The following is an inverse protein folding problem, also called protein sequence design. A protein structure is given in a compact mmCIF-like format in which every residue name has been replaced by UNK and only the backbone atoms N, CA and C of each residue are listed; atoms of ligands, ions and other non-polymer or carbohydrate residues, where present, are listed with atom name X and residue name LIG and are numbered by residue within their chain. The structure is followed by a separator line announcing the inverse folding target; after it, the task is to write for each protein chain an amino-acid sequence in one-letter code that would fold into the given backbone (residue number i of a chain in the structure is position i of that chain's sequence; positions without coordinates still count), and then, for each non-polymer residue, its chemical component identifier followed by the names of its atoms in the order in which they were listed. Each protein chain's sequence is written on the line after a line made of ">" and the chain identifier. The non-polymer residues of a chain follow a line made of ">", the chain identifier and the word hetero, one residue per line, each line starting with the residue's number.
data_IF_630634849042
#
_entry.id   IF_630634849042
#
_cell.length_a   1.000
_cell.length_b   1.000
_cell.length_c   1.000
_cell.angle_alpha   90.00
_cell.angle_beta   90.00
_cell.angle_gamma   90.00
#
_symmetry.space_group_name_H-M   'P 1'
#
loop_
_entity.id
_entity.type
_entity.pdbx_description
1 polymer ?
#
# COMPACT_ATOMS: atom_id res chain seq x y z
N UNK A 1 -8.07 24.36 -15.33
CA UNK A 1 -7.44 23.79 -14.45
C UNK A 1 -6.61 22.15 -14.75
N UNK A 2 -5.34 22.01 -14.67
CA UNK A 2 -4.96 20.26 -14.56
C UNK A 2 -6.20 19.49 -13.61
N UNK A 3 -6.15 18.07 -13.97
CA UNK A 3 -6.47 17.10 -13.48
C UNK A 3 -5.80 16.75 -12.49
N UNK A 4 -6.59 16.26 -11.43
CA UNK A 4 -6.07 15.34 -10.38
C UNK A 4 -5.83 14.19 -10.92
N UNK A 5 -4.82 13.34 -10.21
CA UNK A 5 -4.09 11.76 -10.97
C UNK A 5 -5.50 11.26 -9.79
N UNK A 6 -6.05 10.18 -10.51
CA UNK A 6 -6.51 8.78 -9.82
C UNK A 6 -6.47 7.72 -9.92
N UNK A 7 -6.60 6.96 -8.61
CA UNK A 7 -5.80 5.65 -9.00
C UNK A 7 -6.94 4.43 -9.95
N UNK A 8 -7.61 4.71 -10.14
CA UNK A 8 -8.61 3.79 -11.37
C UNK A 8 -7.76 4.51 -12.94
N UNK A 9 -7.02 4.95 -13.05
CA UNK A 9 -6.42 4.99 -14.33
C UNK A 9 -5.13 4.64 -14.58
N UNK A 10 -4.73 4.14 -13.90
CA UNK A 10 -3.18 3.30 -13.60
C UNK A 10 -3.44 1.86 -13.41
N UNK A 11 -2.95 0.42 -14.22
CA UNK A 11 -2.90 -0.56 -14.33
C UNK A 11 -2.59 -0.70 -12.88
N UNK A 12 -2.66 -1.56 -12.09
CA UNK A 12 -2.31 -2.42 -10.96
C UNK A 12 -2.04 -3.90 -10.38
N UNK A 13 -1.45 -3.77 -9.92
CA UNK A 13 -1.55 -4.99 -8.54
C UNK A 13 -2.54 -4.79 -7.07
N UNK A 14 -3.17 -5.65 -7.00
CA UNK A 14 -3.96 -5.36 -5.31
C UNK A 14 -3.42 -6.09 -4.78
N UNK A 15 -2.85 -5.42 -3.26
CA UNK A 15 -2.35 -6.50 -2.46
C UNK A 15 -3.02 -6.42 -1.24
N UNK A 16 -2.83 -7.34 -0.43
CA UNK A 16 -3.79 -7.85 0.83
C UNK A 16 -3.38 -8.45 1.73
N UNK A 17 -3.17 -7.51 2.69
CA UNK A 17 -2.41 -8.35 4.09
C UNK A 17 -3.37 -7.91 5.49
N UNK A 18 -3.31 -8.89 6.03
CA UNK A 18 -3.93 -9.11 7.62
C UNK A 18 -2.39 -8.72 8.63
N UNK A 19 -3.04 -7.67 9.12
CA UNK A 19 -2.13 -6.96 10.11
C UNK A 19 -1.98 -7.79 11.81
N UNK A 20 -1.31 -8.02 12.75
CA UNK A 20 -1.31 -8.44 13.22
C UNK A 20 -1.98 -7.58 14.55
N UNK A 21 -2.56 -6.34 13.92
CA UNK A 21 -2.77 -5.33 14.91
C UNK A 21 -4.53 -5.43 15.26
N UNK A 22 -5.25 -5.37 16.30
CA UNK A 22 -6.63 -5.63 16.99
C UNK A 22 -7.35 -4.23 15.83
N UNK A 23 -8.85 -5.31 15.64
CA UNK A 23 -9.54 -4.00 14.66
C UNK A 23 -10.42 -3.25 15.39
N UNK A 24 -10.33 -3.52 16.77
CA UNK A 24 -10.97 -2.61 17.82
C UNK A 24 -10.04 -1.40 17.88
N UNK A 25 -8.98 -1.17 18.11
CA UNK A 25 -8.15 0.06 18.05
C UNK A 25 -8.15 0.94 17.06
N UNK A 26 -8.79 2.29 17.36
CA UNK A 26 -9.41 3.34 16.50
C UNK A 26 -8.18 3.47 15.08
N UNK A 27 -8.69 3.69 13.52
CA UNK A 27 -7.65 3.83 12.93
C UNK A 27 -6.35 4.96 12.86
N UNK A 28 -7.36 6.01 13.73
CA UNK A 28 -6.11 7.41 14.27
C UNK A 28 -5.08 7.04 14.43
N UNK A 29 -4.83 6.51 15.67
CA UNK A 29 -4.15 5.78 16.39
C UNK A 29 -3.41 4.15 15.54
N UNK A 30 -3.58 3.62 15.24
CA UNK A 30 -2.94 2.57 14.49
C UNK A 30 -2.77 2.31 13.15
N UNK A 31 -2.81 3.49 12.10
CA UNK A 31 -2.61 3.67 10.96
C UNK A 31 -0.92 3.82 10.71
N UNK A 32 -0.73 5.19 11.48
CA UNK A 32 0.87 5.24 11.73
C UNK A 32 1.48 4.25 11.90
N UNK A 33 0.99 3.41 13.10
CA UNK A 33 2.14 2.10 13.20
C UNK A 33 2.31 1.32 12.52
N UNK A 34 0.67 0.73 11.43
CA UNK A 34 0.57 -0.25 10.47
C UNK A 34 2.05 0.44 9.38
N UNK A 35 2.06 1.88 8.94
CA UNK A 35 2.65 1.93 7.78
C UNK A 35 3.97 2.30 8.12
N UNK A 36 4.11 2.43 9.32
CA UNK A 36 5.94 2.35 10.20
C UNK A 36 6.13 0.77 9.72
N UNK A 37 4.96 -0.22 10.59
CA UNK A 37 5.55 -1.55 10.17
C UNK A 37 5.76 -2.05 8.66
N UNK A 38 4.81 -1.99 8.41
CA UNK A 38 4.43 -2.59 6.88
C UNK A 38 6.00 -2.36 5.99
N UNK A 39 6.05 -0.38 5.77
CA UNK A 39 6.79 0.10 4.56
C UNK A 39 8.15 -0.03 5.24
N UNK A 40 8.63 0.22 6.48
CA UNK A 40 10.08 0.35 6.63
C UNK A 40 10.42 -0.74 7.27
N UNK A 41 9.94 -1.73 8.11
CA UNK A 41 10.25 -3.39 8.35
C UNK A 41 9.84 -4.22 6.75
N UNK A 42 9.24 -4.38 6.35
CA UNK A 42 8.60 -5.48 5.30
C UNK A 42 8.99 -4.76 3.54
N UNK A 43 8.73 -3.61 3.56
CA UNK A 43 8.20 -2.96 2.22
C UNK A 43 9.71 -3.72 1.37
N UNK A 44 10.57 -2.71 1.70
CA UNK A 44 12.21 -3.50 0.65
C UNK A 44 11.98 -4.85 0.83
N UNK A 45 11.54 -6.08 1.94
CA UNK A 45 12.02 -7.21 1.36
C UNK A 45 10.37 -7.64 0.71
N UNK A 46 9.40 -6.66 0.21
CA UNK A 46 8.43 -6.76 -0.82
C UNK A 46 8.97 -6.28 -2.02
N UNK A 47 9.80 -5.51 -2.19
CA UNK A 47 10.49 -4.90 -3.76
C UNK A 47 9.81 -3.72 -3.56
N UNK A 48 9.48 -2.60 -2.76
CA UNK A 48 8.75 -1.46 -2.40
C UNK A 48 9.59 -0.75 -2.35
N UNK A 49 9.81 0.13 -2.99
CA UNK A 49 10.86 1.49 -2.75
C UNK A 49 9.92 2.62 -2.03
N UNK A 50 8.91 3.16 -2.38
CA UNK A 50 8.60 3.90 -1.44
C UNK A 50 6.80 3.69 -1.65
N UNK A 51 6.03 4.38 -0.97
CA UNK A 51 4.26 5.20 -0.70
C UNK A 51 4.49 6.39 -0.70
N UNK A 52 3.43 6.71 -2.28
CA UNK A 52 2.90 7.64 -3.15
C UNK A 52 2.14 8.15 -3.25
N UNK A 53 0.96 8.04 -2.21
CA UNK A 53 -0.80 8.69 -2.54
C UNK A 53 -0.64 9.87 -3.94
N UNK A 54 -0.96 8.89 -4.71
CA UNK A 54 -2.12 9.07 -5.94
C UNK A 54 -2.65 10.86 -6.12
N UNK A 55 -3.37 10.87 -4.97
CA UNK A 55 -4.39 11.84 -5.18
C UNK A 55 -3.81 12.94 -4.77
N UNK A 56 -2.28 12.95 -4.28
CA UNK A 56 -1.72 14.16 -4.20
C UNK A 56 -0.89 15.09 -5.22
N UNK A 57 -0.79 14.02 -6.26
CA UNK A 57 -0.40 14.30 -7.58
C UNK A 57 -1.50 14.81 -8.54
N UNK A 58 -0.83 15.89 -9.85
CA UNK A 58 -1.30 15.89 -10.84
C UNK A 58 -1.34 14.61 -11.84
N UNK A 59 -1.96 14.68 -12.78
CA UNK A 59 -1.66 13.60 -13.79
C UNK A 59 -0.27 13.48 -14.19
N UNK A 60 -0.03 14.74 -14.85
CA UNK A 60 0.96 14.43 -15.55
C UNK A 60 2.09 14.37 -14.53
N UNK A 61 2.50 15.09 -13.72
CA UNK A 61 3.52 14.47 -12.91
C UNK A 61 3.72 13.21 -11.87
N UNK A 62 2.42 12.23 -11.82
CA UNK A 62 2.33 11.15 -11.56
C UNK A 62 2.66 9.87 -12.87
N UNK A 63 2.31 10.03 -14.12
CA UNK A 63 2.64 9.55 -15.04
C UNK A 63 4.32 9.67 -15.65
N UNK A 64 4.78 10.69 -14.68
CA UNK A 64 6.41 11.03 -15.13
C UNK A 64 7.07 9.89 -14.00
N UNK A 65 6.76 9.69 -12.34
CA UNK A 65 6.93 8.63 -12.24
C UNK A 65 6.22 7.46 -12.01
N UNK A 66 5.31 7.30 -12.66
CA UNK A 66 4.60 5.89 -12.83
C UNK A 66 5.76 4.96 -14.29
N UNK A 67 6.29 6.13 -15.26
CA UNK A 67 7.17 5.34 -16.22
C UNK A 67 8.61 5.36 -15.39
N UNK A 68 9.09 5.78 -14.03
CA UNK A 68 10.26 4.93 -13.56
C UNK A 68 10.07 3.99 -13.90
N UNK A 69 11.54 3.27 -13.10
CA UNK A 69 11.62 1.64 -13.23
C UNK A 69 11.24 1.37 -11.87
N UNK A 70 11.16 1.99 -10.80
CA UNK A 70 10.35 1.51 -9.76
C UNK A 70 9.37 0.88 -9.14
N UNK A 71 9.00 -0.08 -8.19
CA UNK A 71 7.69 0.22 -7.64
C UNK A 71 7.46 0.55 -6.14
N UNK A 72 6.33 1.10 -6.47
CA UNK A 72 6.02 1.83 -5.08
C UNK A 72 4.16 1.54 -5.01
N UNK A 73 3.66 1.94 -3.94
CA UNK A 73 2.60 2.08 -3.56
C UNK A 73 2.10 3.17 -3.47
N UNK A 74 0.60 3.05 -4.02
CA UNK A 74 0.00 4.51 -4.83
C UNK A 74 -1.07 4.76 -4.28
N UNK A 75 -1.65 3.75 -3.58
CA UNK A 75 -2.89 4.09 -2.81
C UNK A 75 -2.31 3.03 -1.44
N UNK A 76 -3.41 3.51 -0.37
CA UNK A 76 -3.25 2.69 0.94
C UNK A 76 -4.79 2.61 0.92
N UNK A 77 -5.76 1.68 1.37
CA UNK A 77 -6.75 1.86 2.60
C UNK A 77 -7.03 0.47 3.80
N UNK A 78 -7.04 0.87 4.55
CA UNK A 78 -7.55 0.28 5.67
C UNK A 78 -8.93 -0.03 5.92
N UNK A 79 -9.22 -1.57 6.18
CA UNK A 79 -10.23 -2.05 6.92
C UNK A 79 -9.99 -2.69 8.34
N UNK A 80 -10.94 -2.64 9.03
CA UNK A 80 -11.48 -3.33 10.27
C UNK A 80 -11.78 -4.80 9.64
N UNK A 81 -11.46 -5.34 9.65
CA UNK A 81 -11.94 -6.81 9.97
C UNK A 81 -12.49 -7.55 10.65
N UNK A 82 -13.73 -7.71 11.14
CA UNK A 82 -14.27 -7.79 12.11
C UNK A 82 -14.68 -8.96 12.18
N UNK A 83 -14.75 -9.84 11.29
CA UNK A 83 -14.49 -11.30 11.44
C UNK A 83 -13.25 -11.89 12.00
N UNK A 84 -12.13 -11.59 11.06
CA UNK A 84 -10.33 -11.86 12.33
C UNK A 84 -10.69 -11.38 13.12
N UNK A 85 -11.07 -9.96 13.89
CA UNK A 85 -10.82 -9.28 14.64
C UNK A 85 -9.55 -8.42 14.72
N UNK A 86 -9.27 -8.12 13.46
CA UNK A 86 -7.68 -7.81 12.95
C UNK A 86 -7.84 -6.72 11.63
N UNK A 87 -6.87 -5.48 12.30
CA UNK A 87 -7.13 -4.82 10.72
C UNK A 87 -6.21 -5.52 9.43
N UNK A 88 -6.85 -5.24 8.56
CA UNK A 88 -6.70 -5.33 7.07
C UNK A 88 -6.14 -3.97 6.17
N UNK A 89 -5.26 -3.92 5.73
CA UNK A 89 -4.48 -3.29 4.71
C UNK A 89 -4.66 -3.40 3.19
N UNK A 90 -4.79 -2.83 2.17
CA UNK A 90 -5.22 -3.00 0.76
C UNK A 90 -4.40 -1.82 0.23
N UNK A 91 -3.33 -2.50 -0.90
CA UNK A 91 -2.29 -1.36 -1.28
C UNK A 91 -2.74 -1.72 -3.02
N UNK A 92 -2.69 -0.88 -3.62
CA UNK A 92 -2.64 -0.72 -4.57
C UNK A 92 -0.96 -0.32 -4.59
N UNK A 93 -0.33 -1.48 -5.99
CA UNK A 93 0.90 -1.20 -6.31
C UNK A 93 1.31 -1.00 -7.55
N UNK A 94 2.36 -0.53 -8.31
CA UNK A 94 2.11 -0.40 -9.84
C UNK A 94 2.64 -1.48 -10.47
N UNK A 95 3.50 -2.71 -9.41
CA UNK A 95 3.54 -3.81 -10.28
C UNK A 95 4.00 -4.79 -8.88
N UNK A 96 3.65 -6.74 -9.48
CA UNK A 96 3.81 -7.44 -7.95
C UNK A 96 4.79 -7.40 -7.34
N UNK A 97 4.48 -7.80 -6.17
CA UNK A 97 5.17 -7.82 -5.17
C UNK A 97 6.18 -8.90 -4.83
N UNK A 98 7.43 -8.77 -4.49
CA UNK A 98 7.88 -10.45 -4.71
C UNK A 98 7.43 -10.86 -2.77
N UNK A 99 7.26 -11.82 -2.41
CA UNK A 99 6.88 -12.60 -1.28
C UNK A 99 7.81 -13.18 -0.84
N UNK A 100 9.06 -12.37 -0.26
CA UNK A 100 10.53 -13.90 0.36
C UNK A 100 9.68 -14.91 1.33
N UNK A 101 10.43 -15.78 0.93
CA UNK A 101 10.27 -17.34 1.11
C UNK A 101 9.96 -17.58 2.54
N UNK A 102 10.67 -16.50 3.76
CA UNK A 102 10.12 -16.45 5.02
C UNK A 102 9.43 -16.16 5.17
N UNK A 103 8.74 -15.30 4.65
CA UNK A 103 7.01 -14.84 4.58
C UNK A 103 6.02 -15.79 4.24
N UNK A 104 6.38 -16.70 2.97
CA UNK A 104 5.13 -17.84 3.34
C UNK A 104 4.97 -19.05 3.64
N UNK A 105 3.65 -18.89 4.12
CA UNK A 105 3.32 -19.84 5.34
C UNK A 105 3.57 -21.37 4.36
N UNK A 106 4.46 -22.40 4.82
CA UNK A 106 4.30 -23.23 4.73
C UNK A 106 3.57 -24.65 4.95
#
# INVERSE_FOLDING_TARGET
>A
MEKKADSDEFPCWKVRIQSPYDSSIPYETISKDIDKDLVKIFGSSLGLSSICDVSKFKIKDFKEKWDSGENFIFRTSYKANIKSGLWEIEYLVKSSITVPEDMRIA
#
